data_IF_561157396174
#
_entry.id   IF_561157396174
#
_cell.length_a   1.000
_cell.length_b   1.000
_cell.length_c   1.000
_cell.angle_alpha   90.00
_cell.angle_beta   90.00
_cell.angle_gamma   90.00
#
_symmetry.space_group_name_H-M   'P 1'
#
loop_
_entity.id
_entity.type
_entity.pdbx_description
1 polymer ?
#
# COMPACT_ATOMS: atom_id res chain seq x y z
N UNK A 1 1.81 -5.48 -12.90
CA UNK A 1 1.22 -6.87 -13.16
C UNK A 1 0.83 -7.57 -14.49
N UNK A 2 0.30 -6.39 -15.43
CA UNK A 2 -0.53 -6.83 -16.33
C UNK A 2 0.70 -7.30 -17.39
N UNK A 3 0.65 -8.70 -18.50
CA UNK A 3 0.66 -8.84 -19.72
C UNK A 3 -0.18 -9.54 -20.65
N UNK A 4 0.35 -9.26 -21.88
CA UNK A 4 -1.02 -9.78 -23.18
C UNK A 4 -0.02 -10.73 -23.73
N UNK A 5 -1.34 -11.59 -23.99
CA UNK A 5 -2.82 -11.98 -24.25
C UNK A 5 -3.31 -11.98 -22.39
N UNK A 6 -4.24 -10.85 -22.62
CA UNK A 6 -4.86 -10.61 -21.36
C UNK A 6 -5.16 -11.39 -20.40
N UNK A 7 -5.96 -12.55 -21.33
CA UNK A 7 -7.03 -14.23 -20.90
C UNK A 7 -6.03 -14.63 -20.08
N UNK A 8 -4.17 -14.42 -20.48
CA UNK A 8 -3.71 -15.70 -20.15
C UNK A 8 -2.93 -14.56 -18.64
N UNK A 9 -3.23 -13.59 -18.43
CA UNK A 9 -2.51 -12.66 -17.53
C UNK A 9 -2.95 -12.74 -16.20
N UNK A 10 -2.23 -13.58 -15.38
CA UNK A 10 -2.06 -13.70 -13.92
C UNK A 10 -3.21 -12.77 -13.11
N UNK A 11 -2.90 -11.68 -13.48
CA UNK A 11 -3.03 -11.04 -12.55
C UNK A 11 -4.67 -10.55 -13.20
N UNK A 12 -5.27 -10.28 -13.77
CA UNK A 12 -6.43 -10.40 -15.01
C UNK A 12 -7.03 -11.29 -15.02
N UNK A 13 -6.83 -12.50 -14.58
CA UNK A 13 -7.71 -13.41 -14.49
C UNK A 13 -8.06 -13.93 -13.26
N UNK A 14 -7.05 -13.57 -11.89
CA UNK A 14 -7.34 -13.69 -10.59
C UNK A 14 -8.71 -12.76 -10.28
N UNK A 15 -7.85 -11.12 -10.69
CA UNK A 15 -8.92 -10.27 -10.67
C UNK A 15 -10.41 -10.63 -10.99
N UNK A 16 -10.37 -11.11 -12.30
CA UNK A 16 -11.82 -11.76 -12.44
C UNK A 16 -12.26 -12.56 -11.90
N UNK A 17 -11.93 -13.51 -11.24
CA UNK A 17 -12.61 -14.57 -10.26
C UNK A 17 -12.46 -13.53 -8.81
N UNK A 18 -11.71 -12.89 -8.68
CA UNK A 18 -12.24 -12.29 -6.97
C UNK A 18 -13.08 -11.45 -6.89
N UNK A 19 -13.61 -11.06 -8.30
CA UNK A 19 -14.91 -10.18 -8.77
C UNK A 19 -16.24 -10.90 -8.75
N UNK A 20 -16.17 -12.06 -9.47
CA UNK A 20 -17.22 -12.90 -9.58
C UNK A 20 -17.78 -13.61 -8.56
N UNK A 21 -19.01 -13.71 -8.45
CA UNK A 21 -20.14 -13.78 -7.30
C UNK A 21 -19.99 -15.26 -6.98
N UNK A 22 -19.57 -16.10 -8.10
CA UNK A 22 -19.39 -17.93 -7.61
C UNK A 22 -17.83 -17.81 -6.94
N UNK A 23 -17.97 -18.18 -5.43
CA UNK A 23 -16.12 -18.35 -4.72
C UNK A 23 -16.02 -19.68 -5.27
N UNK A 24 -16.44 -20.51 -5.93
CA UNK A 24 -16.21 -21.90 -6.05
C UNK A 24 -14.89 -21.93 -6.99
N UNK A 25 -14.97 -20.51 -8.00
CA UNK A 25 -14.21 -20.62 -8.95
C UNK A 25 -13.03 -20.49 -8.19
N UNK A 26 -13.03 -19.87 -6.87
CA UNK A 26 -11.22 -18.98 -6.10
C UNK A 26 -11.09 -20.24 -5.53
N UNK A 27 -10.91 -21.59 -5.46
CA UNK A 27 -10.34 -22.95 -4.73
C UNK A 27 -9.42 -23.40 -5.74
N UNK A 28 -8.57 -22.67 -6.80
CA UNK A 28 -7.64 -23.01 -7.66
C UNK A 28 -6.78 -22.15 -7.33
N UNK A 29 -7.06 -21.35 -6.67
CA UNK A 29 -6.09 -20.08 -6.45
C UNK A 29 -6.26 -19.74 -4.87
N UNK A 30 -6.25 -20.54 -3.85
CA UNK A 30 -6.06 -20.59 -2.75
C UNK A 30 -4.69 -20.54 -2.13
N UNK A 31 -3.96 -21.28 -2.96
CA UNK A 31 -2.50 -21.53 -2.79
C UNK A 31 -1.86 -20.00 -3.13
N UNK A 32 -1.99 -19.74 -4.00
CA UNK A 32 -1.70 -18.56 -5.25
C UNK A 32 -1.97 -17.00 -4.05
N UNK A 33 -3.35 -17.21 -3.67
CA UNK A 33 -3.83 -15.95 -2.73
C UNK A 33 -3.10 -16.53 -1.43
N UNK A 34 -3.26 -17.43 -0.69
CA UNK A 34 -2.32 -17.66 0.37
C UNK A 34 -0.71 -17.27 0.25
N UNK A 35 -0.16 -17.18 -0.77
CA UNK A 35 1.17 -17.21 -1.03
C UNK A 35 1.26 -15.29 -0.87
N UNK A 36 0.98 -14.72 -1.92
CA UNK A 36 1.06 -13.51 -2.15
C UNK A 36 0.53 -12.47 -1.07
N UNK A 37 -0.84 -13.15 -0.58
CA UNK A 37 -1.33 -12.29 0.49
C UNK A 37 -0.09 -12.05 1.87
N UNK A 38 0.18 -13.69 2.06
CA UNK A 38 1.61 -13.77 3.13
C UNK A 38 2.73 -12.64 2.99
N UNK A 39 3.37 -12.69 1.51
CA UNK A 39 4.01 -12.11 0.75
C UNK A 39 3.85 -10.69 1.03
N UNK A 40 2.90 -9.78 0.76
CA UNK A 40 2.40 -8.59 1.38
C UNK A 40 2.20 -7.79 2.49
N UNK A 41 1.88 -9.40 3.52
CA UNK A 41 1.72 -9.24 4.87
C UNK A 41 3.00 -9.09 5.32
N UNK A 42 4.21 -9.03 4.79
CA UNK A 42 5.59 -8.44 5.32
C UNK A 42 6.17 -7.22 4.85
N UNK A 43 5.47 -6.96 3.49
CA UNK A 43 5.27 -5.59 3.95
C UNK A 43 4.48 -3.82 4.35
N UNK A 44 5.32 -3.04 4.63
CA UNK A 44 4.82 -2.11 5.38
C UNK A 44 3.81 -1.43 4.92
N UNK A 45 2.60 -1.47 6.06
CA UNK A 45 1.72 -0.43 5.20
C UNK A 45 1.71 0.96 5.76
N UNK A 46 1.97 1.80 4.84
CA UNK A 46 1.67 3.57 4.93
C UNK A 46 0.51 3.96 4.68
N UNK A 47 0.06 4.94 5.50
CA UNK A 47 -0.77 6.09 5.14
C UNK A 47 -0.25 7.00 3.74
N UNK A 48 -1.25 7.08 2.60
CA UNK A 48 -0.48 7.39 1.39
C UNK A 48 -1.54 7.58 0.53
N UNK A 49 -1.76 8.91 -0.30
CA UNK A 49 -2.39 9.55 -1.63
C UNK A 49 -1.85 8.31 -2.48
N UNK A 50 -2.50 7.19 -3.40
CA UNK A 50 -2.33 6.90 -4.67
C UNK A 50 -3.21 6.64 -5.43
N UNK A 51 -2.96 7.06 -6.64
CA UNK A 51 -3.79 6.86 -8.26
C UNK A 51 -3.97 6.02 -8.82
N UNK A 52 -5.00 5.77 -9.67
CA UNK A 52 -5.24 4.80 -10.27
C UNK A 52 -6.03 5.18 -11.72
N UNK A 53 -5.58 4.96 -12.81
CA UNK A 53 -6.42 5.23 -14.09
C UNK A 53 -7.43 4.21 -14.70
N UNK A 54 -8.43 4.30 -15.16
CA UNK A 54 -9.06 3.55 -15.75
C UNK A 54 -9.31 3.85 -17.72
N UNK A 55 -9.31 3.36 -18.16
CA UNK A 55 -9.89 3.47 -19.58
C UNK A 55 -11.38 3.12 -19.68
N UNK A 56 -11.72 3.76 -18.89
CA UNK A 56 -13.42 3.55 -18.74
C UNK A 56 -14.16 5.13 -17.97
N UNK A 57 -15.28 4.91 -18.56
CA UNK A 57 -16.31 6.13 -18.19
C UNK A 57 -17.03 4.87 -17.08
N UNK A 58 -16.91 5.70 -15.43
CA UNK A 58 -17.16 5.22 -14.22
C UNK A 58 -18.27 6.19 -14.05
N UNK A 59 -18.56 6.52 -13.98
CA UNK A 59 -19.35 7.92 -13.38
C UNK A 59 -20.50 7.48 -12.60
N UNK A 60 -21.09 6.41 -13.22
CA UNK A 60 -22.94 5.99 -13.06
C UNK A 60 -22.43 4.86 -11.98
N UNK A 61 -20.89 4.32 -11.51
CA UNK A 61 -20.65 3.14 -10.45
C UNK A 61 -20.54 3.81 -9.44
N UNK A 62 -20.32 4.96 -9.16
CA UNK A 62 -19.53 5.89 -7.80
C UNK A 62 -20.63 6.74 -7.58
N UNK A 63 -21.44 6.74 -6.27
CA UNK A 63 -22.07 7.88 -5.98
C UNK A 63 -21.40 8.78 -4.84
N UNK A 64 -21.30 10.24 -4.33
CA UNK A 64 -20.66 10.17 -3.20
C UNK A 64 -21.36 10.40 -1.90
N UNK A 65 -20.83 9.61 -1.35
CA UNK A 65 -20.84 9.27 0.23
C UNK A 65 -21.45 7.46 0.29
N UNK A 66 -21.14 7.08 -0.62
CA UNK A 66 -21.62 5.83 -1.17
C UNK A 66 -20.38 4.76 -0.63
N UNK A 67 -20.50 3.84 0.08
CA UNK A 67 -19.54 2.63 0.57
C UNK A 67 -19.40 1.67 -0.45
N UNK A 68 -18.12 1.41 -0.74
CA UNK A 68 -17.58 -0.01 -1.99
C UNK A 68 -16.94 -0.56 -1.68
N UNK A 69 -16.93 -1.71 -2.60
CA UNK A 69 -16.22 -2.69 -2.33
C UNK A 69 -15.04 -3.40 -3.21
N UNK A 70 -13.98 -3.26 -3.39
CA UNK A 70 -13.01 -3.63 -4.21
C UNK A 70 -12.46 -5.13 -3.92
N UNK A 71 -12.97 -5.99 -4.53
CA UNK A 71 -12.77 -7.38 -4.19
C UNK A 71 -11.54 -7.59 -4.97
N UNK A 72 -10.98 -6.88 -6.32
CA UNK A 72 -10.08 -7.69 -7.09
C UNK A 72 -8.51 -6.90 -6.41
N UNK A 73 -7.69 -6.76 -6.09
CA UNK A 73 -6.20 -6.51 -5.95
C UNK A 73 -6.31 -5.33 -7.07
N UNK A 74 -5.86 -3.83 -6.28
CA UNK A 74 -5.68 -2.79 -7.21
C UNK A 74 -4.22 -2.86 -7.29
N UNK A 75 -3.99 -2.18 -8.82
CA UNK A 75 -2.40 -1.57 -8.88
C UNK A 75 -2.90 -0.25 -9.04
N UNK A 76 -1.96 0.79 -8.23
CA UNK A 76 -2.02 2.17 -7.78
C UNK A 76 -0.36 2.30 -8.58
N UNK A 77 -0.28 4.04 -8.59
CA UNK A 77 1.15 4.62 -8.83
C UNK A 77 0.54 5.64 -7.64
N UNK A 78 2.09 5.86 -7.02
CA UNK A 78 2.06 6.72 -5.86
C UNK A 78 2.58 8.35 -6.76
N UNK A 79 2.53 8.59 -8.07
CA UNK A 79 2.88 9.84 -9.03
C UNK A 79 1.78 9.73 -10.24
N UNK A 80 1.38 10.49 -9.89
CA UNK A 80 0.14 11.25 -11.18
C UNK A 80 0.67 11.48 -12.28
N UNK A 81 2.09 11.94 -12.68
CA UNK A 81 2.49 12.16 -13.58
C UNK A 81 2.51 10.66 -15.17
N UNK A 82 2.61 9.66 -14.33
CA UNK A 82 2.17 8.19 -15.19
C UNK A 82 1.24 8.00 -16.08
N UNK A 83 0.07 8.64 -15.36
CA UNK A 83 -1.26 8.52 -15.74
C UNK A 83 -1.46 9.17 -17.32
N UNK A 84 -0.11 10.36 -17.07
CA UNK A 84 -0.42 10.96 -18.69
C UNK A 84 -0.08 9.82 -19.88
N UNK A 85 0.55 8.48 -19.57
CA UNK A 85 1.37 7.59 -20.64
C UNK A 85 -0.01 6.92 -20.73
N UNK A 86 -0.27 6.53 -22.86
CA UNK A 86 -1.73 6.03 -23.17
C UNK A 86 -1.08 4.91 -22.71
N UNK A 87 -0.43 3.72 -21.91
CA UNK A 87 -0.68 2.43 -21.25
C UNK A 87 -1.35 2.41 -20.19
N UNK A 88 -1.00 3.36 -19.57
CA UNK A 88 -1.82 3.45 -17.88
C UNK A 88 -3.28 4.27 -18.41
N UNK A 89 -3.52 5.29 -19.35
CA UNK A 89 -5.04 6.43 -18.53
C UNK A 89 -4.74 6.99 -20.67
N UNK A 90 -3.86 7.58 -20.57
CA UNK A 90 -3.42 8.80 -21.55
C UNK A 90 -4.01 9.68 -21.67
N UNK A 91 -4.29 10.73 -22.46
CA UNK A 91 -5.35 12.23 -22.82
C UNK A 91 -6.47 12.19 -23.14
N UNK A 92 -6.50 10.91 -23.88
CA UNK A 92 -7.92 11.09 -24.87
C UNK A 92 -9.29 9.80 -24.49
N UNK A 93 -10.30 10.29 -24.85
CA UNK A 93 -11.36 9.30 -24.49
C UNK A 93 -12.05 9.03 -23.78
N UNK A 94 -13.54 8.17 -23.20
CA UNK A 94 -13.58 8.52 -21.38
C UNK A 94 -12.85 7.81 -20.72
N UNK A 95 -12.55 8.55 -19.51
CA UNK A 95 -11.55 7.71 -18.76
C UNK A 95 -11.81 7.87 -17.33
N UNK A 96 -11.32 7.17 -16.23
CA UNK A 96 -11.30 7.65 -14.85
C UNK A 96 -10.24 7.89 -14.02
N UNK A 97 -10.32 8.98 -13.59
CA UNK A 97 -8.82 8.95 -12.15
C UNK A 97 -9.66 8.61 -10.90
N UNK A 98 -9.01 7.54 -10.38
CA UNK A 98 -9.08 7.46 -8.75
C UNK A 98 -7.78 7.65 -8.03
N UNK A 99 -8.33 8.84 -7.21
CA UNK A 99 -7.55 9.46 -6.27
C UNK A 99 -8.19 8.87 -4.91
N UNK A 100 -7.04 8.11 -4.38
CA UNK A 100 -6.91 7.27 -3.04
C UNK A 100 -6.40 7.68 -1.81
N UNK A 101 -7.12 7.99 -0.71
CA UNK A 101 -6.37 7.83 0.67
C UNK A 101 -6.67 6.19 1.05
N UNK A 102 -5.37 6.29 1.15
CA UNK A 102 -5.28 4.19 1.35
C UNK A 102 -3.80 3.92 2.76
N UNK A 103 -4.51 3.50 3.33
CA UNK A 103 -4.10 2.68 4.40
C UNK A 103 -3.32 1.57 4.45
N UNK A 104 -3.72 0.77 3.46
CA UNK A 104 -3.45 -0.89 3.64
C UNK A 104 -2.14 -0.96 1.90
N UNK A 105 -1.78 0.46 1.58
CA UNK A 105 -0.96 -0.11 0.19
C UNK A 105 0.22 -0.71 0.49
N UNK A 106 0.73 -1.20 -0.70
CA UNK A 106 1.62 -2.07 -0.40
C UNK A 106 3.01 -1.41 -1.34
N UNK A 107 3.97 -1.54 -1.04
CA UNK A 107 5.08 -0.66 -2.05
C UNK A 107 6.10 -2.06 -2.29
N UNK A 108 5.51 -2.41 -4.26
CA UNK A 108 5.79 -3.20 -4.35
C UNK A 108 6.67 -2.84 -5.36
N UNK A 109 7.60 -1.76 -5.63
CA UNK A 109 8.40 -1.12 -6.68
C UNK A 109 9.42 -2.12 -6.76
N UNK A 110 10.26 -3.13 -5.86
CA UNK A 110 11.53 -3.91 -5.57
C UNK A 110 10.84 -5.29 -6.21
N UNK A 111 10.07 -5.66 -6.31
CA UNK A 111 9.40 -6.68 -6.77
C UNK A 111 8.50 -6.54 -8.22
N UNK A 112 8.04 -5.26 -8.60
CA UNK A 112 7.67 -5.11 -9.90
C UNK A 112 8.39 -5.47 -10.97
N UNK A 113 8.58 -5.80 -12.11
CA UNK A 113 8.98 -5.93 -13.18
C UNK A 113 9.26 -4.51 -14.06
N UNK A 114 8.03 -3.55 -13.37
CA UNK A 114 8.63 -2.12 -14.20
C UNK A 114 8.65 -1.32 -13.34
N UNK A 115 9.60 -0.79 -12.53
CA UNK A 115 10.44 -0.46 -11.52
C UNK A 115 9.92 1.32 -11.54
N UNK A 116 9.81 1.97 -12.83
CA UNK A 116 9.52 3.19 -12.72
C UNK A 116 7.93 3.94 -12.81
N UNK A 117 7.07 2.75 -12.35
CA UNK A 117 5.93 2.70 -12.29
C UNK A 117 5.72 3.41 -10.93
N UNK A 118 6.43 3.59 -9.90
CA UNK A 118 6.16 3.66 -8.54
C UNK A 118 4.87 2.87 -7.99
N UNK A 119 4.72 1.32 -8.05
CA UNK A 119 3.33 0.88 -8.32
C UNK A 119 3.54 0.38 -6.69
N UNK A 120 2.33 0.96 -6.55
CA UNK A 120 1.12 0.32 -4.51
C UNK A 120 0.67 -0.26 -5.36
N UNK A 121 0.47 -1.73 -4.62
CA UNK A 121 -0.55 -2.40 -4.74
C UNK A 121 -1.57 -2.62 -3.52
N UNK A 122 -2.87 -1.88 -3.67
CA UNK A 122 -3.80 -2.63 -2.76
C UNK A 122 -4.56 -4.09 -2.67
N UNK A 123 -4.17 -4.70 -1.71
CA UNK A 123 -5.12 -5.99 -1.72
C UNK A 123 -6.37 -5.95 -2.05
N UNK A 124 -6.66 -7.26 -2.31
CA UNK A 124 -8.28 -7.73 -2.80
C UNK A 124 -8.76 -7.48 -1.30
N UNK A 125 -10.76 -6.99 -1.49
CA UNK A 125 -11.52 -7.23 -0.29
C UNK A 125 -11.27 -5.48 0.52
N UNK A 126 -11.08 -4.65 -0.05
CA UNK A 126 -10.46 -3.27 0.34
C UNK A 126 -11.91 -2.82 0.37
N UNK A 127 -12.15 -1.72 0.99
CA UNK A 127 -13.39 -0.75 1.45
C UNK A 127 -13.21 0.81 1.53
N UNK A 128 -14.32 1.10 0.65
CA UNK A 128 -13.46 2.95 0.46
C UNK A 128 -15.23 3.55 0.59
N UNK A 129 -14.85 4.77 0.77
CA UNK A 129 -15.98 5.37 0.92
C UNK A 129 -15.71 6.86 -0.32
N UNK A 130 -16.97 6.88 -1.19
CA UNK A 130 -16.33 7.93 -2.11
C UNK A 130 -17.20 9.27 -1.47
N UNK A 131 -15.74 10.26 -1.76
CA UNK A 131 -15.55 11.73 -0.57
C UNK A 131 -15.70 12.84 -1.85
N UNK A 132 -15.42 12.26 -2.78
CA UNK A 132 -16.02 13.50 -3.74
C UNK A 132 -15.80 12.91 -5.53
N UNK A 133 -16.90 13.50 -6.29
CA UNK A 133 -16.59 13.27 -8.23
C UNK A 133 -16.65 13.88 -8.24
N UNK A 134 -15.96 14.49 -9.84
CA UNK A 134 -15.45 16.03 -10.53
C UNK A 134 -15.55 15.27 -12.12
N UNK A 135 -16.16 16.51 -12.72
CA UNK A 135 -16.41 16.11 -14.08
C UNK A 135 -15.49 16.93 -14.37
N UNK A 136 -14.11 16.46 -15.05
CA UNK A 136 -12.86 16.98 -15.97
C UNK A 136 -13.35 17.84 -16.94
N UNK A 137 -14.43 17.40 -17.74
CA UNK A 137 -14.55 17.67 -19.23
C UNK A 137 -13.85 16.87 -20.26
N UNK A 138 -13.93 16.95 -21.38
CA UNK A 138 -12.97 16.32 -22.59
C UNK A 138 -12.71 14.59 -22.02
N UNK A 139 -14.08 14.10 -21.52
CA UNK A 139 -13.78 12.48 -21.09
C UNK A 139 -13.04 12.13 -20.41
N UNK A 140 -12.58 13.12 -19.32
CA UNK A 140 -12.02 12.70 -17.98
C UNK A 140 -12.95 12.56 -17.23
N UNK A 141 -13.23 11.60 -16.18
CA UNK A 141 -13.77 11.64 -14.84
C UNK A 141 -13.31 11.39 -13.33
N UNK A 142 -12.89 12.10 -12.34
CA UNK A 142 -12.44 11.75 -11.37
C UNK A 142 -12.93 11.46 -9.99
N UNK A 143 -12.90 10.86 -9.31
CA UNK A 143 -13.42 10.05 -7.99
C UNK A 143 -12.04 10.05 -7.41
N UNK A 144 -12.83 10.61 -5.71
CA UNK A 144 -11.73 10.61 -4.61
C UNK A 144 -12.54 9.56 -3.65
N UNK A 145 -11.42 8.55 -3.12
CA UNK A 145 -11.68 7.23 -2.75
C UNK A 145 -10.88 7.52 -1.34
N UNK A 146 -11.53 7.24 0.21
CA UNK A 146 -10.93 7.16 1.37
C UNK A 146 -11.34 5.54 1.48
N UNK A 147 -10.28 4.91 1.81
CA UNK A 147 -9.63 3.49 2.70
C UNK A 147 -10.67 3.66 4.09
N UNK A 148 -11.41 2.83 4.26
CA UNK A 148 -12.14 2.33 5.62
C UNK A 148 -12.61 1.12 6.34
N UNK A 149 -12.28 1.32 7.25
CA UNK A 149 -12.48 -0.19 8.19
C UNK A 149 -12.82 -0.92 7.66
N UNK A 150 -13.45 -1.93 7.38
CA UNK A 150 -14.42 -2.48 7.02
C UNK A 150 -14.91 -3.77 8.49
N UNK A 151 -16.51 -3.87 8.74
CA UNK A 151 -16.98 -3.63 9.74
C UNK A 151 -16.40 -5.58 10.28
N UNK A 152 -15.56 -6.48 9.17
CA UNK A 152 -14.99 -7.87 9.50
C UNK A 152 -13.60 -7.45 8.58
N UNK A 153 -12.24 -7.42 9.15
CA UNK A 153 -11.11 -7.20 8.92
C UNK A 153 -10.89 -8.35 8.59
N UNK A 154 -9.91 -8.25 7.43
CA UNK A 154 -10.02 -9.13 6.35
C UNK A 154 -8.35 -9.94 7.50
N UNK A 155 -7.95 -11.16 7.24
CA UNK A 155 -7.21 -12.06 8.31
C UNK A 155 -5.64 -11.24 8.33
N UNK A 156 -5.29 -11.09 9.70
CA UNK A 156 -4.00 -10.51 9.69
C UNK A 156 -2.97 -11.99 9.06
N UNK A 157 -2.23 -11.05 8.00
CA UNK A 157 -1.85 -11.71 7.15
C UNK A 157 -0.44 -12.52 8.18
N UNK A 158 -0.21 -11.52 8.97
CA UNK A 158 0.63 -12.68 9.82
C UNK A 158 0.95 -11.81 11.56
N UNK A 159 0.80 -12.56 12.54
CA UNK A 159 0.75 -12.69 14.30
C UNK A 159 2.04 -12.18 13.59
N UNK A 160 2.08 -10.38 14.02
CA UNK A 160 3.30 -9.29 14.74
C UNK A 160 4.24 -10.44 15.43
N UNK A 161 5.16 -11.23 15.67
CA UNK A 161 6.12 -11.48 16.23
C UNK A 161 6.55 -10.24 17.30
N UNK A 162 6.45 -10.26 18.21
CA UNK A 162 6.59 -8.66 19.53
C UNK A 162 7.67 -9.43 20.00
N UNK A 163 9.01 -8.57 19.26
CA UNK A 163 10.24 -9.24 19.84
C UNK A 163 10.37 -8.35 21.06
N UNK A 164 9.74 -8.22 21.63
CA UNK A 164 10.11 -7.23 23.36
C UNK A 164 11.48 -7.27 23.36
N UNK A 165 12.31 -5.78 22.99
CA UNK A 165 13.61 -5.85 23.23
C UNK A 165 13.42 -5.04 24.49
N UNK A 166 13.90 -6.36 25.60
CA UNK A 166 14.01 -5.48 26.90
C UNK A 166 15.15 -4.87 27.08
N UNK A 167 15.03 -3.67 27.28
CA UNK A 167 16.47 -2.91 27.30
C UNK A 167 16.84 -3.74 29.12
N UNK A 168 18.16 -3.90 28.45
CA UNK A 168 19.28 -4.22 29.34
C UNK A 168 19.41 -3.12 30.71
N UNK A 169 18.54 -2.65 31.20
CA UNK A 169 19.13 -1.63 32.32
C UNK A 169 20.15 -2.47 33.04
N UNK A 170 21.60 -2.00 32.75
CA UNK A 170 22.22 -2.43 33.96
C UNK A 170 21.93 -1.19 35.08
N UNK A 171 21.70 -1.82 36.42
CA UNK A 171 21.69 -1.05 37.44
C UNK A 171 23.54 0.20 37.61
N UNK A 172 23.71 1.45 37.23
CA UNK A 172 24.60 2.36 37.54
C UNK A 172 24.64 2.21 39.16
N UNK A 173 25.76 1.73 39.50
CA UNK A 173 26.16 1.35 40.80
C UNK A 173 26.80 2.73 41.42
N UNK A 174 26.18 4.08 41.95
CA UNK A 174 26.71 4.41 42.60
C UNK A 174 28.22 4.51 43.64
N UNK A 175 29.27 4.50 43.22
CA UNK A 175 30.25 4.71 44.16
C UNK A 175 30.51 6.17 44.72
N UNK A 176 30.36 6.43 46.08
CA UNK A 176 30.28 7.71 46.75
C UNK A 176 31.93 8.13 46.54
N UNK A 177 32.31 8.89 46.02
CA UNK A 177 33.54 9.57 45.81
C UNK A 177 33.71 10.04 47.43
N UNK A 178 34.37 9.81 47.86
CA UNK A 178 34.84 10.57 49.19
C UNK A 178 36.40 11.92 48.72
N UNK A 179 35.95 13.04 49.09
CA UNK A 179 36.65 14.22 48.37
C UNK A 179 37.41 14.11 49.94
N UNK A 180 39.10 13.99 49.63
CA UNK A 180 40.12 14.30 50.71
C UNK A 180 40.94 15.17 49.87
N UNK A 181 41.45 16.17 49.77
CA UNK A 181 42.36 17.13 49.08
C UNK A 181 43.56 17.04 49.90
N UNK A 182 44.80 16.81 48.87
CA UNK A 182 46.09 17.61 49.24
C UNK A 182 47.37 16.65 48.48
N UNK A 183 48.17 17.65 48.45
CA UNK A 183 49.07 18.04 47.67
C UNK A 183 49.73 18.37 46.44
N UNK A 184 49.86 19.47 45.60
CA UNK A 184 50.79 19.70 44.47
C UNK A 184 52.29 18.87 44.72
N UNK A 185 53.53 18.59 43.52
CA UNK A 185 54.25 18.58 43.27
C UNK A 185 54.68 18.78 42.05
N UNK A 186 55.01 19.57 41.13
CA UNK A 186 55.55 20.16 39.69
C UNK A 186 56.54 19.59 39.30
N UNK A 187 56.73 18.90 37.82
CA UNK A 187 58.08 19.44 37.25
C UNK A 187 57.32 18.79 35.64
N UNK A 188 57.40 19.72 34.55
CA UNK A 188 58.88 20.26 34.10
C UNK A 188 58.90 19.37 32.51
N UNK A 189 58.69 19.85 31.29
CA UNK A 189 59.03 19.19 30.23
C UNK A 189 58.70 18.31 29.25
N UNK A 190 58.27 18.73 27.88
CA UNK A 190 58.99 18.41 26.93
C UNK A 190 59.08 17.15 26.67
N UNK A 191 58.91 16.69 25.45
CA UNK A 191 58.92 16.54 23.84
C UNK A 191 58.06 16.06 23.06
#
# INVERSE_FOLDING_TARGET
>A
MEWAPQEECLYYVLNGTLRAENRQNLKPWFLYLKLVLTALGRLPSKHRFVYRGVKCDLRQDYSKGETIIWWGFSSCTSTMDILQNEQFLGKTGPRTIFTIECESGKDIRKHSYFQNEDEILLPAARQFEVVSCLDQGGGLYMIQLKETEPPYPLIELVPQQVISVQAIQTPFNNMTISNQPTPMKGMITKS
#
